data_IF_314633834119
#
_entry.id   IF_314633834119
#
_cell.length_a   1.000
_cell.length_b   1.000
_cell.length_c   1.000
_cell.angle_alpha   90.00
_cell.angle_beta   90.00
_cell.angle_gamma   90.00
#
_symmetry.space_group_name_H-M   'P 1'
#
loop_
_entity.id
_entity.type
_entity.pdbx_description
1 polymer ?
#
# COMPACT_ATOMS: atom_id res chain seq x y z
N UNK A 1 -2.39 21.29 17.31
CA UNK A 1 -1.93 20.56 17.61
C UNK A 1 -0.83 20.34 18.68
N UNK A 2 -0.46 20.36 19.72
CA UNK A 2 0.83 19.90 21.07
C UNK A 2 1.42 18.95 20.04
N UNK A 3 2.98 19.18 19.97
CA UNK A 3 4.08 18.63 19.34
C UNK A 3 4.45 17.32 20.17
N UNK A 4 3.93 17.30 21.30
CA UNK A 4 4.13 15.83 21.99
C UNK A 4 4.01 14.90 21.71
N UNK A 5 2.36 15.03 21.23
CA UNK A 5 1.38 14.40 20.93
C UNK A 5 2.09 13.54 19.18
N UNK A 6 2.94 14.37 18.37
CA UNK A 6 3.53 14.11 17.52
C UNK A 6 4.46 13.45 17.02
N UNK A 7 5.58 14.47 17.59
CA UNK A 7 6.90 13.87 17.57
C UNK A 7 7.45 12.34 17.89
N UNK A 8 6.62 11.89 18.82
CA UNK A 8 7.10 9.93 18.90
C UNK A 8 7.02 9.37 18.03
N UNK A 9 5.68 9.78 17.51
CA UNK A 9 5.73 8.79 16.09
C UNK A 9 5.86 9.26 15.29
N UNK A 10 6.81 10.17 14.48
CA UNK A 10 7.54 10.70 13.55
C UNK A 10 8.45 9.93 13.42
N UNK A 11 9.31 9.14 15.04
CA UNK A 11 10.33 8.79 15.07
C UNK A 11 10.40 7.53 15.47
N UNK A 12 9.05 6.66 15.37
CA UNK A 12 8.49 5.40 15.32
C UNK A 12 8.85 5.29 17.09
N UNK A 13 8.34 5.68 17.49
CA UNK A 13 8.26 5.93 19.36
C UNK A 13 7.01 5.57 19.91
N UNK A 14 6.48 4.61 19.31
CA UNK A 14 5.03 4.00 20.25
C UNK A 14 4.90 3.58 21.05
N UNK A 15 3.89 4.30 22.42
CA UNK A 15 3.28 4.30 23.37
C UNK A 15 1.68 3.60 22.92
N UNK A 16 1.37 2.25 23.43
CA UNK A 16 0.10 1.72 22.61
C UNK A 16 -1.04 1.95 23.69
N UNK A 17 -0.87 2.62 25.01
CA UNK A 17 -1.71 2.90 26.21
C UNK A 17 -2.31 2.01 27.01
N UNK A 18 -1.80 0.24 26.84
CA UNK A 18 -1.89 -0.49 27.56
C UNK A 18 -0.64 -1.62 28.36
N UNK A 19 0.30 -0.51 28.53
CA UNK A 19 1.59 -1.15 29.28
C UNK A 19 2.73 -1.19 28.02
N UNK A 20 2.19 -1.38 26.75
CA UNK A 20 3.24 -1.75 25.47
C UNK A 20 4.09 -0.88 25.06
N UNK A 21 5.19 -0.26 24.64
CA UNK A 21 5.60 0.49 24.30
C UNK A 21 6.55 0.03 23.28
N UNK A 22 6.82 0.58 21.80
CA UNK A 22 8.15 -0.07 20.56
C UNK A 22 8.21 1.11 20.08
N UNK A 23 9.79 0.70 19.81
CA UNK A 23 10.39 1.35 18.80
C UNK A 23 9.76 0.49 17.55
N UNK A 24 9.16 1.13 16.17
CA UNK A 24 8.85 0.36 15.27
C UNK A 24 10.02 0.75 14.01
N UNK A 25 10.85 0.64 13.12
CA UNK A 25 11.92 0.37 12.40
C UNK A 25 11.13 0.74 10.94
N UNK A 26 9.57 0.60 11.03
CA UNK A 26 8.98 1.26 9.89
C UNK A 26 7.58 2.31 10.29
N UNK A 27 8.35 3.09 10.72
CA UNK A 27 7.47 4.18 10.85
C UNK A 27 7.07 5.33 9.86
N UNK A 28 6.17 6.43 9.94
CA UNK A 28 6.31 6.86 8.89
C UNK A 28 7.26 7.65 8.02
N UNK A 29 7.10 7.34 6.79
CA UNK A 29 8.52 8.37 6.18
C UNK A 29 7.70 8.76 4.50
N UNK A 30 8.55 9.82 3.92
CA UNK A 30 7.55 10.46 2.84
C UNK A 30 8.35 10.12 1.56
N UNK A 31 9.99 9.35 1.61
CA UNK A 31 10.93 9.40 0.33
C UNK A 31 11.41 8.03 0.55
N UNK A 32 12.03 7.87 1.71
CA UNK A 32 12.76 6.24 2.31
C UNK A 32 12.09 5.23 1.69
N UNK A 33 12.75 4.31 1.44
CA UNK A 33 12.17 2.66 0.61
C UNK A 33 11.61 2.80 -0.18
N UNK A 34 11.56 3.75 -1.24
CA UNK A 34 10.52 3.91 -2.43
C UNK A 34 9.21 4.06 -2.20
N UNK A 35 8.94 4.87 -0.61
CA UNK A 35 7.68 4.82 -0.09
C UNK A 35 6.58 5.56 -1.27
N UNK A 36 6.95 7.11 -1.80
CA UNK A 36 6.13 7.91 -2.89
C UNK A 36 6.51 7.24 -3.79
N UNK A 37 7.35 6.52 -5.02
CA UNK A 37 6.97 5.99 -6.10
C UNK A 37 5.48 5.19 -5.95
N UNK A 38 4.59 5.82 -7.22
CA UNK A 38 3.05 5.53 -7.13
C UNK A 38 3.09 3.47 -7.63
N UNK A 39 3.13 2.70 -7.19
CA UNK A 39 3.29 1.28 -7.10
C UNK A 39 1.95 0.60 -7.34
N UNK A 40 1.72 0.16 -8.59
CA UNK A 40 0.77 -0.56 -9.64
C UNK A 40 -0.14 -1.13 -8.49
N UNK A 41 1.09 -2.10 -7.75
CA UNK A 41 0.95 -3.58 -6.62
C UNK A 41 -0.63 -2.56 -5.81
N UNK A 42 0.03 -1.74 -4.85
CA UNK A 42 -1.05 -1.17 -4.11
C UNK A 42 -3.03 -0.67 -4.37
N UNK A 43 -2.83 -0.23 -5.98
CA UNK A 43 -3.88 -0.05 -6.64
C UNK A 43 -4.75 -1.19 -6.90
N UNK A 44 -4.12 -1.80 -7.16
CA UNK A 44 -4.61 -3.60 -7.09
C UNK A 44 -4.76 -3.53 -6.15
N UNK A 45 -4.50 -4.01 -5.16
CA UNK A 45 -4.76 -4.90 -3.14
C UNK A 45 -5.51 -3.79 -3.06
N UNK A 46 -6.09 -2.35 -3.33
CA UNK A 46 -6.93 -1.60 -2.86
C UNK A 46 -8.53 -2.22 -3.86
N UNK A 47 -8.08 -2.28 -4.90
CA UNK A 47 -9.10 -2.89 -5.78
C UNK A 47 -9.87 -4.57 -5.25
N UNK A 48 -8.83 -5.40 -4.77
CA UNK A 48 -9.13 -6.29 -4.36
C UNK A 48 -10.10 -6.26 -2.98
N UNK A 49 -9.68 -5.21 -2.03
CA UNK A 49 -10.66 -4.84 -0.66
C UNK A 49 -11.70 -4.55 -1.20
N UNK A 50 -11.96 -3.38 -2.34
CA UNK A 50 -12.88 -3.27 -2.85
C UNK A 50 -14.32 -4.48 -3.24
N UNK A 51 -13.23 -5.30 -4.04
CA UNK A 51 -13.83 -6.36 -4.64
C UNK A 51 -14.52 -7.39 -3.04
N UNK A 52 -13.96 -8.04 -2.11
CA UNK A 52 -14.25 -8.29 -1.16
C UNK A 52 -15.03 -7.97 -0.40
N UNK A 53 -15.25 -6.50 -0.27
CA UNK A 53 -16.08 -5.97 0.35
C UNK A 53 -17.25 -5.53 0.05
N UNK A 54 -17.84 -6.28 -1.56
CA UNK A 54 -18.72 -5.81 -2.13
C UNK A 54 -19.36 -4.11 -2.29
N UNK A 55 -18.11 -3.35 -2.39
CA UNK A 55 -18.05 -1.70 -3.09
C UNK A 55 -18.11 -1.92 -4.55
N UNK A 56 -17.98 -3.19 -5.39
CA UNK A 56 -18.11 -2.64 -6.81
C UNK A 56 -18.46 -4.05 -7.15
N UNK A 57 -19.54 -4.39 -8.16
CA UNK A 57 -20.35 -5.12 -9.00
C UNK A 57 -19.43 -6.02 -10.00
N UNK A 58 -19.46 -7.57 -9.91
CA UNK A 58 -18.28 -8.50 -10.58
C UNK A 58 -16.81 -7.84 -10.31
N UNK A 59 -16.56 -8.74 -11.18
CA UNK A 59 -14.84 -8.85 -10.87
C UNK A 59 -14.03 -7.40 -11.77
N UNK A 60 -13.18 -6.46 -11.10
CA UNK A 60 -12.69 -5.24 -11.32
C UNK A 60 -11.90 -5.79 -12.87
N UNK A 61 -11.24 -4.29 -13.40
CA UNK A 61 -10.27 -5.06 -14.58
C UNK A 61 -9.00 -4.06 -13.51
N UNK A 62 -8.53 -4.82 -12.87
CA UNK A 62 -7.30 -4.52 -11.97
C UNK A 62 -6.31 -3.93 -12.80
N UNK A 63 -5.74 -4.76 -13.92
CA UNK A 63 -4.93 -3.52 -14.81
C UNK A 63 -5.28 -2.68 -15.48
N UNK A 64 -6.52 -2.49 -16.01
CA UNK A 64 -6.88 -1.50 -16.84
C UNK A 64 -7.21 0.12 -15.41
N UNK A 65 -7.75 -0.11 -14.42
CA UNK A 65 -7.84 0.81 -13.57
C UNK A 65 -6.63 1.55 -12.98
N UNK A 66 -5.65 0.31 -12.70
CA UNK A 66 -4.14 0.62 -11.93
C UNK A 66 -3.74 1.19 -13.18
N UNK A 67 -3.33 1.16 -14.57
CA UNK A 67 -2.93 2.04 -15.11
C UNK A 67 -3.62 3.23 -15.83
N UNK A 68 -4.65 3.47 -15.31
CA UNK A 68 -5.21 4.71 -15.33
C UNK A 68 -5.21 5.63 -14.49
N UNK A 69 -4.72 5.38 -12.69
CA UNK A 69 -5.09 5.97 -12.42
C UNK A 69 -3.25 6.34 -11.43
N UNK A 70 -2.81 5.08 -11.65
CA UNK A 70 -1.18 5.31 -11.07
C UNK A 70 -0.38 6.15 -12.06
N UNK A 71 -0.03 7.38 -11.89
CA UNK A 71 0.82 7.78 -13.59
C UNK A 71 2.14 7.99 -12.34
N UNK A 72 2.96 6.48 -12.99
CA UNK A 72 4.58 6.58 -12.48
C UNK A 72 5.29 7.01 -14.01
N UNK A 73 4.84 7.26 -14.85
CA UNK A 73 5.40 8.27 -15.98
C UNK A 73 5.58 9.54 -15.34
N UNK A 74 4.71 9.96 -14.90
CA UNK A 74 4.93 11.78 -14.39
C UNK A 74 6.04 11.69 -13.35
N UNK A 75 6.21 10.30 -12.17
CA UNK A 75 6.79 10.44 -11.38
C UNK A 75 7.81 10.54 -11.99
N UNK A 76 8.36 9.79 -12.85
CA UNK A 76 9.53 9.45 -13.52
C UNK A 76 10.28 10.10 -14.58
N UNK A 77 9.47 10.94 -14.81
CA UNK A 77 9.99 12.43 -15.47
C UNK A 77 10.25 13.58 -14.30
N UNK A 78 9.16 13.52 -13.38
CA UNK A 78 9.92 14.28 -12.81
C UNK A 78 11.26 14.45 -11.67
N UNK A 79 11.47 12.55 -11.30
CA UNK A 79 12.89 12.44 -10.89
C UNK A 79 13.82 12.61 -11.62
N UNK A 80 14.01 12.68 -12.71
CA UNK A 80 14.80 12.47 -13.92
C UNK A 80 14.96 14.30 -14.14
N UNK A 81 13.96 14.97 -13.98
CA UNK A 81 14.62 16.62 -14.09
C UNK A 81 15.31 16.99 -12.96
N UNK A 82 15.15 16.62 -11.86
CA UNK A 82 16.15 16.86 -10.28
C UNK A 82 16.99 15.94 -9.85
N UNK A 83 17.69 14.70 -11.74
CA UNK A 83 18.70 13.86 -11.37
C UNK A 83 18.50 13.18 -10.34
N UNK A 84 17.65 12.60 -9.68
CA UNK A 84 17.13 11.42 -8.65
C UNK A 84 16.77 10.11 -8.93
N UNK A 85 17.09 9.40 -8.05
CA UNK A 85 17.37 7.77 -8.52
C UNK A 85 16.21 7.18 -7.89
N UNK A 86 15.57 6.35 -8.37
CA UNK A 86 13.79 6.29 -7.70
C UNK A 86 14.52 4.20 -7.51
N UNK A 87 13.78 3.28 -6.90
CA UNK A 87 13.89 2.35 -6.94
C UNK A 87 12.94 1.84 -7.91
N UNK A 88 12.06 2.31 -8.57
CA UNK A 88 11.21 1.66 -9.31
C UNK A 88 9.68 1.34 -9.11
N UNK A 89 9.14 0.79 -10.16
CA UNK A 89 7.91 -0.43 -9.81
C UNK A 89 8.35 -1.53 -9.38
N UNK A 90 7.65 -1.86 -8.09
CA UNK A 90 8.08 -3.41 -7.40
C UNK A 90 6.27 -3.77 -7.77
N UNK A 91 6.57 -5.34 -8.09
CA UNK A 91 5.32 -6.48 -7.85
C UNK A 91 5.72 -7.39 -7.51
N UNK A 92 6.25 -7.34 -6.44
CA UNK A 92 6.58 -8.56 -5.25
C UNK A 92 5.41 -8.58 -4.74
N UNK A 93 5.22 -10.12 -4.40
CA UNK A 93 4.34 -10.38 -3.58
C UNK A 93 3.91 -9.84 -1.85
N UNK A 94 2.72 -9.62 -1.16
CA UNK A 94 2.55 -9.16 0.03
C UNK A 94 2.55 -9.98 0.92
N UNK A 95 3.12 -10.36 2.22
CA UNK A 95 2.53 -11.24 3.03
C UNK A 95 1.87 -10.38 4.11
N UNK A 96 0.57 -10.42 4.85
CA UNK A 96 0.03 -9.61 5.87
C UNK A 96 0.27 -10.28 6.95
N UNK A 97 0.05 -9.64 8.19
CA UNK A 97 0.09 -9.91 9.76
C UNK A 97 -0.23 -11.38 9.97
N UNK A 98 -1.28 -11.46 9.44
CA UNK A 98 -2.24 -12.87 9.72
C UNK A 98 -1.24 -14.02 9.09
N UNK A 99 -0.48 -14.00 8.05
CA UNK A 99 0.14 -15.16 7.14
C UNK A 99 -0.21 -14.80 5.84
N UNK A 100 -1.83 -14.19 5.51
CA UNK A 100 -2.58 -14.48 3.75
C UNK A 100 -1.17 -13.45 2.84
N UNK A 101 -0.93 -14.04 2.07
CA UNK A 101 0.04 -13.10 0.76
C UNK A 101 -0.97 -12.48 -0.04
N UNK A 102 -0.53 -11.41 -0.57
CA UNK A 102 -1.48 -10.71 -1.47
C UNK A 102 -0.19 -10.98 -2.77
N UNK A 103 -0.80 -11.77 -3.89
CA UNK A 103 0.39 -11.61 -5.33
C UNK A 103 -0.48 -10.70 -6.44
N UNK A 104 0.54 -9.98 -6.59
CA UNK A 104 -0.23 -8.72 -7.75
C UNK A 104 -0.57 -9.11 -9.17
N UNK A 105 0.19 -10.15 -9.64
CA UNK A 105 -0.13 -10.52 -10.70
C UNK A 105 -1.56 -11.51 -10.68
N UNK A 106 -2.50 -12.09 -9.18
CA UNK A 106 -3.52 -12.49 -9.42
C UNK A 106 -4.64 -12.51 -8.18
N UNK A 107 -4.80 -10.77 -8.66
CA UNK A 107 -5.63 -10.09 -7.74
C UNK A 107 -6.77 -10.71 -6.76
N UNK A 108 -7.73 -11.41 -8.22
CA UNK A 108 -8.56 -11.84 -7.80
C UNK A 108 -9.21 -13.09 -7.02
N UNK A 109 -7.71 -14.06 -7.21
CA UNK A 109 -7.61 -15.03 -6.26
C UNK A 109 -7.38 -14.46 -5.01
N UNK A 110 -6.37 -13.42 -4.75
CA UNK A 110 -6.41 -12.96 -3.24
C UNK A 110 -8.09 -12.68 -2.93
N UNK A 111 -8.91 -11.60 -3.47
CA UNK A 111 -10.15 -11.24 -3.53
C UNK A 111 -10.92 -12.06 -3.04
N UNK A 112 -10.72 -13.53 -3.78
CA UNK A 112 -12.03 -14.38 -3.02
C UNK A 112 -11.66 -15.43 -2.31
N UNK A 113 -10.11 -15.40 -1.82
CA UNK A 113 -9.54 -16.17 -0.94
C UNK A 113 -10.14 -16.15 0.50
N UNK A 114 -10.98 -15.07 1.18
CA UNK A 114 -11.24 -14.89 2.20
C UNK A 114 -12.67 -15.32 2.79
N UNK A 115 -12.04 -16.18 3.71
CA UNK A 115 -13.91 -16.68 4.34
C UNK A 115 -15.15 -15.89 4.53
N UNK A 116 -14.57 -14.65 5.48
CA UNK A 116 -15.29 -12.91 5.45
C UNK A 116 -15.09 -12.30 4.12
N UNK A 117 -16.50 -12.43 3.45
CA UNK A 117 -16.35 -11.54 2.57
C UNK A 117 -17.67 -10.82 2.09
N UNK A 118 -18.37 -10.36 1.20
CA UNK A 118 -19.69 -9.70 0.65
C UNK A 118 -19.69 -9.71 -0.65
N UNK A 119 -19.18 -10.88 -1.23
CA UNK A 119 -18.73 -10.70 -3.00
C UNK A 119 -20.10 -10.76 -3.54
N UNK A 120 -20.08 -9.35 -4.28
CA UNK A 120 -21.58 -9.82 -5.55
C UNK A 120 -21.36 -9.87 -6.83
#
# INVERSE_FOLDING_TARGET
>A
CPKEIILGRLQGHYDMGDGRSKEDPNYMIFHERNCNYPQLKYCKWWLTQFRRWGMVEGTPDYDGVAKQVMRTDLYEEAMKEIGFAHGGANSDPETLFDGVTFDPADPEKYATSFAINNLK
#
